data_IF_178955045257
#
_entry.id   IF_178955045257
#
_cell.length_a   1.000
_cell.length_b   1.000
_cell.length_c   1.000
_cell.angle_alpha   90.00
_cell.angle_beta   90.00
_cell.angle_gamma   90.00
#
_symmetry.space_group_name_H-M   'P 1'
#
loop_
_entity.id
_entity.type
_entity.pdbx_description
1 polymer ?
#
# COMPACT_ATOMS: atom_id res chain seq x y z
N UNK A 1 5.93 36.89 45.64
CA UNK A 1 6.09 35.65 45.50
C UNK A 1 5.34 34.37 45.55
N UNK A 2 4.83 34.74 46.84
CA UNK A 2 3.48 33.67 47.17
C UNK A 2 2.34 33.90 46.25
N UNK A 3 1.89 35.02 46.03
CA UNK A 3 0.64 35.21 45.35
C UNK A 3 0.99 34.90 43.60
N UNK A 4 1.86 34.97 43.21
CA UNK A 4 2.50 33.96 41.95
C UNK A 4 2.49 32.78 41.81
N UNK A 5 2.79 31.93 42.73
CA UNK A 5 2.81 30.77 42.86
C UNK A 5 1.31 30.36 43.47
N UNK A 6 0.30 30.63 43.73
CA UNK A 6 -0.87 30.35 44.03
C UNK A 6 -1.84 30.64 42.58
N UNK A 7 -1.23 31.80 41.82
CA UNK A 7 -2.13 32.05 40.70
C UNK A 7 -1.43 31.13 39.44
N UNK A 8 -0.06 31.01 39.37
CA UNK A 8 0.55 30.43 38.12
C UNK A 8 0.64 28.83 38.63
N UNK A 9 1.04 28.31 39.71
CA UNK A 9 1.74 27.40 39.91
C UNK A 9 0.63 25.92 39.80
N UNK A 10 -0.84 25.90 39.92
CA UNK A 10 -1.50 25.00 39.40
C UNK A 10 -1.99 25.18 37.71
N UNK A 11 -1.81 26.29 37.04
CA UNK A 11 -1.72 25.94 35.75
C UNK A 11 -0.73 25.64 34.94
N UNK A 12 0.71 25.97 35.23
CA UNK A 12 1.61 25.26 34.63
C UNK A 12 2.17 23.93 34.93
N UNK A 13 1.55 23.29 36.46
CA UNK A 13 1.63 21.78 36.61
C UNK A 13 0.44 21.05 35.98
N UNK A 14 -0.46 21.70 35.33
CA UNK A 14 -1.58 20.80 34.61
C UNK A 14 -1.23 21.52 33.01
N UNK A 15 -0.70 21.64 32.68
CA UNK A 15 -0.10 22.12 31.44
C UNK A 15 1.33 20.87 31.47
N UNK A 16 2.14 20.83 32.13
CA UNK A 16 3.32 20.16 32.55
C UNK A 16 2.71 18.18 32.22
N UNK A 17 1.24 18.57 33.14
CA UNK A 17 0.78 16.88 32.86
C UNK A 17 -0.19 16.82 31.60
N UNK A 18 -0.44 17.44 30.93
CA UNK A 18 -1.03 17.42 29.58
C UNK A 18 0.28 17.48 28.28
N UNK A 19 1.20 17.65 28.58
CA UNK A 19 2.86 17.72 28.13
C UNK A 19 3.28 15.72 28.06
N UNK A 20 3.27 15.82 29.28
CA UNK A 20 3.28 14.17 29.72
C UNK A 20 2.69 12.96 28.57
N UNK A 21 0.99 13.47 28.92
CA UNK A 21 0.28 12.77 28.48
C UNK A 21 0.19 12.57 27.11
N UNK A 22 0.61 13.67 26.35
CA UNK A 22 0.14 13.49 25.36
C UNK A 22 1.96 13.32 24.25
N UNK A 23 2.48 13.30 24.85
CA UNK A 23 4.37 12.53 24.80
C UNK A 23 3.92 10.83 24.83
N UNK A 24 3.33 10.67 25.92
CA UNK A 24 2.90 9.05 26.19
C UNK A 24 2.23 8.77 24.84
N UNK A 25 0.89 9.13 24.73
CA UNK A 25 0.25 8.72 23.60
C UNK A 25 1.13 8.55 22.54
N UNK A 26 2.10 9.39 21.44
CA UNK A 26 2.76 9.72 20.56
C UNK A 26 3.96 8.32 20.68
N UNK A 27 4.29 8.05 21.89
CA UNK A 27 5.02 7.10 22.08
C UNK A 27 4.35 5.65 21.62
N UNK A 28 3.50 5.82 22.39
CA UNK A 28 2.58 4.39 22.37
C UNK A 28 1.72 4.46 20.66
N UNK A 29 1.30 5.01 20.17
CA UNK A 29 1.24 5.67 18.30
C UNK A 29 1.95 4.99 17.50
N UNK A 30 3.71 5.13 18.03
CA UNK A 30 4.47 4.80 17.31
C UNK A 30 4.93 3.47 17.54
N UNK A 31 5.25 2.88 18.52
CA UNK A 31 4.91 1.61 18.78
C UNK A 31 3.60 0.67 17.86
N UNK A 32 2.96 1.18 17.74
CA UNK A 32 1.87 0.24 17.25
C UNK A 32 1.76 0.52 15.53
N UNK A 33 2.75 1.37 15.16
CA UNK A 33 2.78 1.80 13.94
C UNK A 33 3.80 0.75 13.60
N UNK A 34 4.95 0.45 14.61
CA UNK A 34 6.11 -0.24 14.38
C UNK A 34 5.66 -1.67 13.99
N UNK A 35 4.30 -1.93 14.67
CA UNK A 35 4.19 -4.10 14.85
C UNK A 35 3.57 -3.87 13.78
N UNK A 36 2.56 -2.90 13.15
CA UNK A 36 1.56 -3.06 12.21
C UNK A 36 2.30 -3.09 11.11
N UNK A 37 3.44 -2.05 10.32
CA UNK A 37 4.69 -2.86 9.45
C UNK A 37 5.30 -4.14 9.64
N UNK A 38 5.65 -4.43 11.04
CA UNK A 38 5.85 -6.08 11.24
C UNK A 38 5.10 -7.32 10.33
N UNK A 39 3.65 -6.83 11.34
CA UNK A 39 2.45 -7.62 10.63
C UNK A 39 2.75 -7.26 8.81
N UNK A 40 2.68 -6.74 8.59
CA UNK A 40 2.59 -6.11 6.89
C UNK A 40 3.57 -6.60 5.99
N UNK A 41 4.79 -6.65 6.76
CA UNK A 41 5.98 -7.05 6.31
C UNK A 41 6.24 -9.14 5.96
N UNK A 42 5.70 -9.68 7.06
CA UNK A 42 5.37 -10.58 7.53
C UNK A 42 3.97 -11.27 6.33
N UNK A 43 3.09 -10.44 6.26
CA UNK A 43 2.18 -10.80 5.44
C UNK A 43 2.44 -10.94 3.64
N UNK A 44 3.17 -9.84 3.71
CA UNK A 44 4.14 -9.53 2.13
C UNK A 44 4.95 -10.82 1.94
N UNK A 45 5.37 -11.20 2.85
CA UNK A 45 6.84 -12.27 2.36
C UNK A 45 6.24 -13.48 2.83
N UNK A 46 5.03 -13.79 3.32
CA UNK A 46 4.74 -14.97 3.31
C UNK A 46 3.45 -15.36 2.53
N UNK A 47 2.67 -14.23 1.90
CA UNK A 47 1.38 -14.46 0.92
C UNK A 47 1.27 -13.68 -0.46
N UNK A 48 1.56 -11.79 -0.14
CA UNK A 48 1.57 -11.21 -1.51
C UNK A 48 2.50 -11.62 -1.84
N UNK A 49 4.03 -11.41 -2.27
CA UNK A 49 5.51 -11.85 -2.41
C UNK A 49 5.14 -12.64 -3.47
N UNK A 50 4.99 -14.01 -2.60
CA UNK A 50 5.15 -15.55 -3.11
C UNK A 50 3.82 -15.47 -4.66
N UNK A 51 2.94 -14.77 -4.19
CA UNK A 51 1.80 -15.32 -5.50
C UNK A 51 2.01 -14.46 -6.97
N UNK A 52 2.79 -13.28 -6.05
CA UNK A 52 2.90 -11.76 -7.38
C UNK A 52 4.46 -12.85 -8.22
N UNK A 53 5.26 -13.18 -7.37
CA UNK A 53 6.34 -14.37 -7.82
C UNK A 53 5.93 -15.33 -8.69
N UNK A 54 5.15 -16.08 -8.58
CA UNK A 54 4.30 -16.98 -9.05
C UNK A 54 3.89 -16.72 -10.56
N UNK A 55 2.96 -15.14 -10.46
CA UNK A 55 2.56 -14.75 -11.62
C UNK A 55 3.26 -14.40 -12.76
N UNK A 56 4.69 -13.50 -12.07
CA UNK A 56 5.96 -13.04 -12.64
C UNK A 56 6.50 -13.84 -13.92
N UNK A 57 6.78 -14.83 -12.80
CA UNK A 57 7.58 -16.29 -13.60
C UNK A 57 6.35 -16.90 -14.92
N UNK A 58 4.64 -17.08 -14.29
CA UNK A 58 4.01 -17.36 -15.41
C UNK A 58 3.92 -16.74 -16.94
N UNK A 59 4.29 -15.23 -16.11
CA UNK A 59 4.25 -14.07 -17.40
C UNK A 59 5.13 -14.36 -18.17
N UNK A 60 6.33 -14.25 -17.62
CA UNK A 60 7.77 -14.40 -18.28
C UNK A 60 7.77 -15.58 -19.51
N UNK A 61 7.03 -16.52 -18.73
CA UNK A 61 7.24 -18.11 -19.83
C UNK A 61 6.30 -17.82 -20.98
N UNK A 62 5.57 -16.42 -21.00
CA UNK A 62 4.68 -16.03 -22.27
C UNK A 62 4.96 -14.71 -23.02
N UNK A 63 6.17 -14.64 -22.91
CA UNK A 63 6.99 -13.42 -23.15
C UNK A 63 6.40 -12.22 -23.24
N UNK A 64 5.68 -11.87 -21.66
CA UNK A 64 4.87 -11.23 -21.17
C UNK A 64 5.92 -10.48 -19.46
N UNK A 65 6.68 -9.20 -19.68
CA UNK A 65 7.26 -8.35 -18.51
C UNK A 65 6.60 -7.97 -17.41
N UNK A 66 6.86 -8.43 -16.56
CA UNK A 66 6.20 -7.80 -15.10
C UNK A 66 7.28 -7.74 -14.12
N UNK A 67 7.13 -6.89 -12.88
CA UNK A 67 7.97 -6.88 -11.99
C UNK A 67 7.10 -6.87 -10.85
N UNK A 68 8.30 -7.22 -9.91
CA UNK A 68 7.49 -7.35 -8.03
C UNK A 68 8.32 -6.29 -7.19
N UNK A 69 7.76 -5.08 -6.58
CA UNK A 69 8.41 -4.54 -5.89
C UNK A 69 7.97 -4.71 -4.62
N UNK A 70 9.15 -4.92 -3.90
CA UNK A 70 8.73 -4.51 -2.48
C UNK A 70 9.59 -3.75 -1.64
N UNK A 71 9.13 -2.92 -0.74
CA UNK A 71 9.55 -1.73 0.28
C UNK A 71 9.31 -2.51 1.54
N UNK A 72 9.82 -2.50 2.47
CA UNK A 72 10.22 -3.35 3.83
C UNK A 72 10.06 -2.25 4.99
N UNK A 73 10.68 -1.28 4.56
CA UNK A 73 10.94 0.53 5.44
C UNK A 73 9.89 1.26 4.64
N UNK A 74 10.42 2.42 6.03
CA UNK A 74 9.75 3.41 5.43
C UNK A 74 10.46 4.64 4.98
N UNK A 75 10.54 4.62 3.67
CA UNK A 75 10.97 5.62 3.22
C UNK A 75 10.90 7.15 2.90
N UNK A 76 11.20 8.28 2.74
CA UNK A 76 10.11 9.34 2.46
C UNK A 76 8.89 9.31 3.22
N UNK A 77 8.70 8.90 4.25
CA UNK A 77 6.83 9.02 4.66
C UNK A 77 6.09 8.12 4.58
N UNK A 78 6.66 7.22 3.02
CA UNK A 78 6.14 6.23 2.73
C UNK A 78 5.81 4.84 3.41
N UNK A 79 4.23 4.19 4.11
CA UNK A 79 4.46 2.99 3.97
C UNK A 79 4.85 1.49 3.59
N UNK A 80 5.66 0.57 3.83
CA UNK A 80 5.48 -0.49 3.18
C UNK A 80 4.67 -0.99 2.27
N UNK A 81 5.56 -1.48 1.58
CA UNK A 81 4.14 -1.68 0.01
C UNK A 81 4.88 -2.99 -0.79
N UNK A 82 4.12 -3.73 -1.04
CA UNK A 82 4.03 -4.55 -2.54
C UNK A 82 3.11 -4.74 -3.97
N UNK A 83 4.09 -4.35 -4.40
CA UNK A 83 3.78 -4.18 -5.80
C UNK A 83 3.80 -4.90 -6.98
N UNK A 84 2.98 -5.46 -7.85
CA UNK A 84 2.91 -6.11 -9.03
C UNK A 84 3.25 -5.22 -10.16
N UNK A 85 3.83 -4.62 -11.06
CA UNK A 85 3.80 -4.17 -12.54
C UNK A 85 3.95 -5.12 -13.77
N UNK A 86 2.88 -4.72 -14.00
CA UNK A 86 3.12 -5.03 -15.87
C UNK A 86 3.49 -4.39 -16.90
N UNK A 87 4.28 -4.38 -17.23
CA UNK A 87 5.02 -4.04 -18.00
C UNK A 87 4.75 -4.06 -19.41
N UNK A 88 3.44 -3.34 -19.70
CA UNK A 88 3.15 -3.36 -21.00
C UNK A 88 2.99 -2.42 -21.93
N UNK A 89 4.18 -2.73 -23.04
CA UNK A 89 4.46 -1.94 -24.46
C UNK A 89 3.77 -0.62 -24.75
N UNK A 90 2.52 -1.59 -24.39
CA UNK A 90 1.34 -0.61 -25.48
C UNK A 90 1.11 1.02 -24.89
N UNK A 91 1.33 1.01 -23.02
CA UNK A 91 1.20 2.51 -23.12
C UNK A 91 1.61 3.50 -23.47
N UNK A 92 0.96 4.65 -24.09
CA UNK A 92 1.63 5.89 -24.55
C UNK A 92 2.06 6.84 -23.09
N UNK A 93 2.02 6.30 -21.87
CA UNK A 93 2.29 7.03 -21.03
C UNK A 93 3.26 6.02 -20.34
N UNK A 94 4.37 6.94 -19.23
CA UNK A 94 5.39 6.22 -18.65
C UNK A 94 4.63 5.53 -17.05
N UNK A 95 3.08 5.60 -17.71
CA UNK A 95 2.72 4.50 -16.49
C UNK A 95 2.37 3.34 -16.89
N UNK A 96 2.28 2.26 -16.20
CA UNK A 96 2.30 0.80 -16.30
C UNK A 96 1.06 0.10 -15.61
N UNK A 97 0.01 -0.76 -16.02
CA UNK A 97 -0.69 -1.28 -14.89
C UNK A 97 -0.15 -1.75 -14.08
N UNK A 98 -0.72 -1.23 -12.54
CA UNK A 98 -0.45 -2.19 -11.36
C UNK A 98 -1.00 -2.54 -10.39
N UNK A 99 -1.13 -3.06 -9.11
CA UNK A 99 -1.91 -3.15 -8.15
C UNK A 99 -0.68 -3.35 -6.93
N UNK A 100 -0.86 -2.47 -5.82
CA UNK A 100 0.30 -2.29 -5.13
C UNK A 100 -0.69 -2.51 -3.52
N UNK A 101 -0.41 -3.37 -2.55
CA UNK A 101 -0.52 -3.68 -1.32
C UNK A 101 0.36 -2.74 -0.59
N UNK A 102 -0.36 -1.98 0.86
CA UNK A 102 0.55 -1.16 1.57
C UNK A 102 -0.36 -1.61 2.98
N UNK A 103 0.70 -1.16 3.75
CA UNK A 103 0.23 -1.05 5.46
C UNK A 103 -0.50 0.46 5.23
N UNK A 104 -1.85 0.64 5.69
CA UNK A 104 -2.45 1.52 6.16
C UNK A 104 -3.44 2.03 7.29
N UNK A 105 -2.12 2.15 8.68
CA UNK A 105 -2.99 2.03 9.86
C UNK A 105 -3.11 0.57 10.19
N UNK A 106 -4.32 0.07 11.00
CA UNK A 106 -4.38 -1.17 11.12
C UNK A 106 -5.25 -2.50 10.14
N UNK A 107 -5.22 -1.61 8.72
CA UNK A 107 -5.82 -2.00 7.02
C UNK A 107 -4.45 -2.62 6.46
N UNK A 108 -4.48 -3.07 5.15
CA UNK A 108 -4.78 -3.38 4.12
C UNK A 108 -4.83 -2.49 2.86
N UNK A 109 -4.55 -1.42 2.94
CA UNK A 109 -4.59 -0.76 1.71
C UNK A 109 -4.36 -1.43 0.15
N UNK A 110 -5.15 -1.12 -1.04
CA UNK A 110 -4.73 -1.95 -1.81
C UNK A 110 -5.17 -0.85 -2.66
N UNK A 111 -4.17 -0.56 -4.27
CA UNK A 111 -4.81 0.39 -5.06
C UNK A 111 -3.62 0.06 -6.55
N UNK A 112 -5.02 -0.41 -7.23
CA UNK A 112 -4.57 -0.57 -8.60
C UNK A 112 -4.41 1.11 -9.81
N UNK A 113 -3.75 0.49 -10.90
CA UNK A 113 -3.50 1.25 -11.96
C UNK A 113 -3.90 0.68 -12.96
N UNK A 114 -5.31 1.29 -13.56
CA UNK A 114 -5.63 0.01 -15.02
C UNK A 114 -5.20 0.32 -16.24
N UNK A 115 -5.04 -0.39 -16.82
CA UNK A 115 -5.35 0.03 -18.53
C UNK A 115 -6.78 0.50 -19.28
N UNK A 116 -7.37 1.77 -19.41
CA UNK A 116 -8.07 2.06 -20.23
C UNK A 116 -8.23 2.33 -21.62
N UNK A 117 -9.43 2.11 -22.19
CA UNK A 117 -9.10 2.77 -23.51
C UNK A 117 -8.49 3.56 -23.79
N UNK A 118 -7.64 3.56 -25.13
CA UNK A 118 -6.49 4.28 -25.87
C UNK A 118 -5.61 3.98 -25.43
N UNK A 119 -4.86 2.90 -24.41
CA UNK A 119 -4.03 3.00 -24.12
C UNK A 119 -3.24 4.25 -22.67
N UNK A 120 -4.26 4.56 -22.00
CA UNK A 120 -4.20 5.29 -21.33
C UNK A 120 -3.81 4.78 -19.83
N UNK A 121 -3.46 4.66 -18.54
CA UNK A 121 -3.60 3.68 -17.29
C UNK A 121 -3.88 5.12 -16.06
N UNK A 122 -4.94 4.92 -15.69
CA UNK A 122 -5.63 5.37 -14.80
C UNK A 122 -5.75 5.08 -13.43
N UNK A 123 -5.24 5.49 -12.06
CA UNK A 123 -5.64 5.13 -11.27
C UNK A 123 -6.82 4.62 -10.69
N UNK A 124 -7.31 3.60 -10.25
CA UNK A 124 -8.62 3.32 -10.19
C UNK A 124 -9.24 4.47 -8.54
N UNK A 125 -10.67 4.77 -8.75
CA UNK A 125 -10.91 5.89 -8.09
C UNK A 125 -9.97 6.35 -6.52
N UNK A 126 -10.44 5.48 -6.03
CA UNK A 126 -10.50 5.11 -4.52
C UNK A 126 -9.77 3.90 -4.14
N UNK A 127 -8.42 3.78 -3.08
CA UNK A 127 -7.58 2.85 -2.34
C UNK A 127 -8.87 2.20 -1.55
N UNK A 128 -8.72 0.76 -1.95
CA UNK A 128 -9.34 -0.27 -1.10
C UNK A 128 -8.99 -0.44 0.23
N UNK A 129 -9.83 -0.75 1.10
CA UNK A 129 -8.98 -1.45 2.16
C UNK A 129 -9.71 -2.47 2.86
N UNK A 130 -8.47 -3.34 3.30
CA UNK A 130 -9.16 -4.65 4.05
C UNK A 130 -8.32 -4.90 5.33
N UNK A 131 -9.31 -5.83 5.46
CA UNK A 131 -8.27 -6.66 6.83
C UNK A 131 -7.46 -7.50 7.09
N UNK A 132 -6.24 -7.86 7.43
CA UNK A 132 -5.28 -8.12 7.10
C UNK A 132 -5.36 -10.18 6.89
N UNK A 133 -6.79 -10.56 7.41
CA UNK A 133 -7.05 -11.81 7.20
C UNK A 133 -7.96 -12.11 5.73
N UNK A 134 -8.68 -10.94 5.36
CA UNK A 134 -8.91 -11.25 4.19
C UNK A 134 -7.82 -11.43 3.01
N UNK A 135 -6.66 -11.12 3.43
CA UNK A 135 -5.64 -10.94 2.02
C UNK A 135 -4.85 -12.91 1.89
N UNK A 136 -5.94 -13.15 1.25
CA UNK A 136 -5.22 -14.67 1.13
C UNK A 136 -4.94 -14.89 0.02
N UNK A 137 -4.53 -16.04 -0.82
CA UNK A 137 -3.59 -16.37 -1.69
C UNK A 137 -4.87 -16.52 -3.14
N UNK A 138 -5.62 -16.75 -2.59
CA UNK A 138 -6.86 -16.95 -3.42
C UNK A 138 -7.20 -15.41 -3.96
N UNK A 139 -7.35 -14.73 -2.71
CA UNK A 139 -7.86 -13.14 -2.70
C UNK A 139 -6.83 -12.05 -4.08
N UNK A 140 -5.63 -12.29 -3.91
CA UNK A 140 -4.36 -12.12 -4.75
C UNK A 140 -4.42 -12.15 -6.14
N UNK A 141 -4.48 -13.70 -6.55
CA UNK A 141 -4.63 -14.31 -7.05
C UNK A 141 -5.90 -13.76 -8.15
N UNK A 142 -7.24 -13.52 -7.82
CA UNK A 142 -7.97 -13.02 -8.32
C UNK A 142 -8.08 -11.69 -8.80
N UNK A 143 -7.39 -10.70 -7.92
CA UNK A 143 -7.13 -9.62 -8.21
C UNK A 143 -6.13 -9.08 -9.40
N UNK A 144 -4.72 -9.89 -9.19
CA UNK A 144 -3.97 -10.59 -10.13
C UNK A 144 -4.10 -10.65 -11.49
N UNK A 145 -4.89 -11.67 -11.94
CA UNK A 145 -6.11 -12.35 -12.77
C UNK A 145 -6.49 -11.29 -13.55
N UNK A 146 -7.41 -10.19 -12.74
CA UNK A 146 -8.63 -9.70 -13.05
C UNK A 146 -7.56 -8.77 -13.81
N UNK A 147 -7.03 -7.69 -13.42
CA UNK A 147 -5.62 -6.66 -13.54
C UNK A 147 -5.05 -7.26 -15.40
N UNK A 148 -4.75 -8.21 -15.18
CA UNK A 148 -4.17 -9.14 -16.15
C UNK A 148 -4.90 -9.11 -17.42
N UNK A 149 -6.15 -10.38 -16.69
CA UNK A 149 -7.56 -9.91 -17.76
C UNK A 149 -7.98 -8.60 -18.72
N UNK A 150 -7.92 -6.97 -17.72
CA UNK A 150 -8.25 -6.03 -18.08
C UNK A 150 -7.25 -5.14 -18.90
N UNK A 151 -6.15 -5.96 -18.54
CA UNK A 151 -4.95 -5.58 -19.77
C UNK A 151 -5.26 -5.81 -21.57
N UNK A 152 -5.38 -7.22 -21.52
CA UNK A 152 -5.24 -8.30 -22.60
C UNK A 152 -7.06 -8.39 -23.33
N UNK A 153 -8.12 -8.31 -22.71
CA UNK A 153 -9.33 -8.32 -22.93
C UNK A 153 -9.92 -7.01 -24.24
N UNK A 154 -10.89 -7.41 -24.79
CA UNK A 154 -11.63 -6.50 -25.96
C UNK A 154 -11.37 -5.50 -26.21
N UNK A 155 -10.93 -4.41 -25.38
CA UNK A 155 -10.29 -3.22 -25.24
C UNK A 155 -9.23 -3.05 -25.67
N UNK A 156 -8.85 -4.23 -25.82
CA UNK A 156 -6.86 -4.13 -26.19
C UNK A 156 -7.01 -3.61 -27.94
N UNK A 157 -8.02 -4.48 -28.84
CA UNK A 157 -8.41 -4.12 -30.09
C UNK A 157 -8.52 -2.50 -30.44
N UNK A 158 -9.08 -2.34 -29.60
CA UNK A 158 -9.45 -0.45 -29.72
C UNK A 158 -8.30 0.05 -29.55
N UNK A 159 -7.23 0.20 -28.73
CA UNK A 159 -5.94 0.70 -28.28
C UNK A 159 -5.19 0.71 -29.45
N UNK A 160 -5.24 -0.57 -30.73
CA UNK A 160 -4.66 -0.36 -31.77
C UNK A 160 -5.67 -0.37 -32.71
N UNK A 161 -5.90 0.66 -33.85
CA UNK A 161 -6.85 0.48 -34.65
C UNK A 161 -6.43 -0.28 -36.13
#
# INVERSE_FOLDING_TARGET
>A
MEDLEKELGPIIENFQNLLKDAKAKKFDSLREDEDLKKDFNKLSKDVIEPVMRKFESYLKSKDVNSSVNVRSEIVSGKNPSTEFILHFKLTHESRYPNIKFSSSGEKISIQEDRLITKGEVRQDMMPEYYDKEQITEEFIEERLIRLIKSCFDKNWQSIYP
#
